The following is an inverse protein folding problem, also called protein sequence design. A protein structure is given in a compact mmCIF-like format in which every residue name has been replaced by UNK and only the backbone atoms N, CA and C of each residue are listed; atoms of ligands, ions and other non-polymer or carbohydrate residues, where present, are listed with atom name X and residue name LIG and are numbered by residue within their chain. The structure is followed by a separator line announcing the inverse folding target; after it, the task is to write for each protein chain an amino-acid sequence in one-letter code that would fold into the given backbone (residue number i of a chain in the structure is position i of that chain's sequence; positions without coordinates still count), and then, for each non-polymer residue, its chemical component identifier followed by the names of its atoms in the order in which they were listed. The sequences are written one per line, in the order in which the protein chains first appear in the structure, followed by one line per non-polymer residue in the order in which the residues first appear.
data_IF_244189199603
#
_entry.id   IF_244189199603
#
_cell.length_a   1.000
_cell.length_b   1.000
_cell.length_c   1.000
_cell.angle_alpha   90.00
_cell.angle_beta   90.00
_cell.angle_gamma   90.00
#
_symmetry.space_group_name_H-M   'P 1'
#
loop_
_entity.id
_entity.type
_entity.pdbx_description
1 polymer ?
#
# COMPACT_ATOMS: atom_id res chain seq x y z
N UNK A 1 -1.35 23.38 -7.56
CA UNK A 1 -2.58 22.76 -7.37
C UNK A 1 -3.59 22.54 -6.47
N UNK A 2 -4.51 22.84 -5.47
CA UNK A 2 -4.89 22.27 -4.65
C UNK A 2 -5.63 20.86 -5.17
N UNK A 3 -5.39 19.64 -4.60
CA UNK A 3 -5.89 18.80 -5.04
C UNK A 3 -7.42 18.95 -4.57
N UNK A 4 -7.61 17.64 -5.83
CA UNK A 4 -9.18 17.70 -5.85
C UNK A 4 -10.05 17.32 -4.31
N UNK A 5 -10.99 17.79 -4.02
CA UNK A 5 -11.32 17.17 -2.92
C UNK A 5 -12.89 16.20 -2.58
N UNK A 6 -12.86 14.77 -2.18
CA UNK A 6 -14.11 13.92 -2.83
C UNK A 6 -15.11 14.76 -2.20
N UNK A 7 -15.97 14.70 -3.16
CA UNK A 7 -17.57 15.95 -2.89
C UNK A 7 -17.93 15.13 -1.49
N UNK A 8 -18.15 14.43 -1.25
CA UNK A 8 -18.81 13.55 0.22
C UNK A 8 -18.09 14.41 1.37
N UNK A 9 -17.02 14.69 1.04
CA UNK A 9 -15.96 15.60 2.28
C UNK A 9 -16.30 16.87 2.53
N UNK A 10 -17.00 17.36 1.02
CA UNK A 10 -17.57 19.03 0.98
C UNK A 10 -18.50 18.61 1.63
N UNK A 11 -19.52 17.99 1.39
CA UNK A 11 -20.58 17.56 1.96
C UNK A 11 -21.37 17.97 3.43
N UNK A 12 -19.70 16.72 3.86
CA UNK A 12 -20.09 16.20 5.40
C UNK A 12 -19.27 17.87 6.13
N UNK A 13 -18.67 19.04 5.60
CA UNK A 13 -18.47 20.18 5.92
C UNK A 13 -18.39 21.19 5.22
N UNK A 14 -19.41 22.37 5.32
CA UNK A 14 -20.24 22.77 4.52
C UNK A 14 -18.82 24.33 4.29
N UNK A 15 -18.67 24.52 6.31
CA UNK A 15 -17.71 25.29 6.22
C UNK A 15 -16.61 25.27 5.67
N UNK A 16 -15.91 24.10 5.29
CA UNK A 16 -14.76 23.33 4.41
C UNK A 16 -15.36 23.70 2.65
N UNK A 17 -16.27 23.99 2.22
CA UNK A 17 -16.33 23.89 1.08
C UNK A 17 -16.65 25.51 0.53
N UNK A 18 -16.99 26.24 1.79
CA UNK A 18 -16.60 27.74 1.11
C UNK A 18 -15.49 28.41 1.13
N UNK A 19 -14.99 27.59 2.22
CA UNK A 19 -13.32 28.23 2.21
C UNK A 19 -12.86 27.48 0.81
N UNK A 20 -12.72 26.06 0.57
CA UNK A 20 -12.49 25.86 -0.71
C UNK A 20 -13.13 26.36 -2.08
N UNK A 21 -14.23 26.96 -1.88
CA UNK A 21 -14.32 27.47 -3.40
C UNK A 21 -13.81 29.02 -3.38
N UNK A 22 -13.71 29.79 -2.05
CA UNK A 22 -13.00 30.95 -1.88
C UNK A 22 -11.54 31.00 -2.01
N UNK A 23 -10.86 29.93 -1.18
CA UNK A 23 -9.65 29.71 -2.24
C UNK A 23 -9.13 29.76 -3.47
N UNK A 24 -10.18 28.49 -4.51
CA UNK A 24 -10.02 28.65 -6.01
C UNK A 24 -10.63 29.73 -6.81
N UNK A 25 -11.44 30.62 -6.29
CA UNK A 25 -11.77 31.38 -7.49
C UNK A 25 -11.81 32.61 -7.11
N UNK A 26 -11.28 32.98 -5.70
CA UNK A 26 -10.48 34.41 -5.73
C UNK A 26 -9.28 34.65 -5.06
N UNK A 27 -8.69 33.61 -4.33
CA UNK A 27 -7.46 33.45 -4.04
C UNK A 27 -6.31 33.43 -4.32
N UNK A 28 -6.26 32.10 -4.97
CA UNK A 28 -5.60 31.60 -5.81
C UNK A 28 -6.04 31.37 -6.90
N UNK A 29 -4.30 31.01 -8.30
CA UNK A 29 -4.10 30.98 -9.59
C UNK A 29 -4.62 29.27 -9.42
N UNK A 30 -4.63 28.56 -10.25
CA UNK A 30 -4.00 26.96 -10.77
C UNK A 30 -3.07 26.72 -10.23
N UNK A 31 -2.06 27.52 -10.53
CA UNK A 31 -0.45 26.94 -10.60
C UNK A 31 -0.24 27.53 -8.53
N UNK A 32 -1.09 27.41 -7.74
CA UNK A 32 -0.95 27.98 -6.56
C UNK A 32 -0.63 29.30 -6.47
N UNK A 33 -0.62 30.16 -7.40
CA UNK A 33 0.19 31.57 -7.16
C UNK A 33 -1.58 32.38 -6.61
N UNK A 34 -1.04 34.00 -6.25
CA UNK A 34 -2.41 34.41 -5.74
C UNK A 34 -2.55 35.74 -6.55
N UNK A 35 -3.83 35.86 -6.41
CA UNK A 35 -4.98 36.41 -7.18
C UNK A 35 -4.66 37.96 -7.38
N UNK A 36 -3.92 38.13 -6.37
CA UNK A 36 -3.63 39.68 -5.81
C UNK A 36 -2.61 40.80 -6.66
N UNK A 37 -2.48 40.80 -7.83
CA UNK A 37 -1.90 41.73 -8.25
C UNK A 37 -1.04 42.15 -7.97
N UNK A 38 -1.26 42.86 -7.00
CA UNK A 38 0.11 43.90 -6.14
C UNK A 38 1.40 43.35 -5.46
N UNK A 39 0.78 41.78 -5.19
CA UNK A 39 1.97 40.73 -4.30
C UNK A 39 2.03 40.02 -5.96
N UNK A 40 1.53 39.40 -6.74
CA UNK A 40 2.12 38.90 -8.06
C UNK A 40 3.48 39.86 -8.42
N UNK A 41 2.82 41.30 -8.65
CA UNK A 41 4.32 42.15 -9.40
C UNK A 41 5.31 42.04 -7.91
N UNK A 42 5.41 41.93 -6.87
CA UNK A 42 6.76 42.19 -5.71
C UNK A 42 6.76 40.72 -6.32
N UNK A 43 6.34 39.37 -6.06
CA UNK A 43 6.70 38.16 -6.26
C UNK A 43 7.45 38.71 -7.81
N UNK A 44 7.32 38.66 -8.55
CA UNK A 44 7.97 39.01 -9.81
C UNK A 44 8.92 39.45 -9.65
N UNK A 45 9.30 40.56 -9.40
CA UNK A 45 10.51 41.54 -9.31
C UNK A 45 11.85 40.89 -8.35
N UNK A 46 11.28 40.25 -7.31
CA UNK A 46 12.10 38.87 -6.27
C UNK A 46 12.29 37.75 -6.98
N UNK A 47 11.53 37.44 -7.79
CA UNK A 47 12.04 35.89 -8.80
C UNK A 47 12.55 36.40 -10.09
N UNK A 48 12.72 37.66 -10.42
CA UNK A 48 13.38 38.45 -11.34
C UNK A 48 15.21 38.59 -10.87
N UNK A 49 15.13 39.47 -9.75
CA UNK A 49 16.12 39.62 -9.13
C UNK A 49 17.21 38.40 -8.31
N UNK A 50 16.55 37.18 -8.30
CA UNK A 50 16.49 35.89 -7.72
C UNK A 50 17.24 35.27 -8.83
N UNK A 51 16.58 35.48 -9.99
CA UNK A 51 17.09 35.19 -11.62
C UNK A 51 18.45 35.00 -11.89
N UNK A 52 18.63 36.80 -11.48
CA UNK A 52 20.40 37.84 -12.26
C UNK A 52 21.12 37.20 -10.75
N UNK A 53 20.54 37.42 -9.76
CA UNK A 53 22.05 36.60 -8.29
C UNK A 53 22.21 35.13 -8.87
N UNK A 54 21.16 34.17 -9.11
CA UNK A 54 21.49 32.95 -9.29
C UNK A 54 22.62 32.66 -11.00
N UNK A 55 22.30 33.81 -11.47
CA UNK A 55 22.94 33.24 -12.87
C UNK A 55 24.60 34.02 -12.38
N UNK A 56 24.35 34.99 -11.67
CA UNK A 56 26.31 35.85 -11.26
C UNK A 56 25.93 34.85 -10.45
N UNK A 57 25.80 34.36 -9.57
CA UNK A 57 26.52 33.16 -8.48
C UNK A 57 27.04 31.72 -9.68
N UNK A 58 26.65 31.43 -10.12
CA UNK A 58 26.56 29.97 -10.68
C UNK A 58 28.13 30.40 -12.34
N UNK A 59 27.43 31.71 -12.84
CA UNK A 59 28.77 31.65 -13.59
C UNK A 59 29.88 32.20 -13.07
N UNK A 60 29.65 32.91 -11.54
CA UNK A 60 31.40 33.55 -10.91
C UNK A 60 31.70 31.81 -10.27
N UNK A 61 30.76 30.63 -9.79
CA UNK A 61 31.22 29.55 -8.97
C UNK A 61 31.94 28.44 -10.74
N UNK A 62 31.48 28.77 -11.54
CA UNK A 62 31.72 27.68 -12.87
C UNK A 62 32.99 28.50 -13.02
N UNK A 63 33.23 29.68 -13.01
CA UNK A 63 34.49 30.41 -13.66
C UNK A 63 36.03 30.16 -12.36
N UNK A 64 35.15 30.25 -11.26
CA UNK A 64 36.37 29.79 -10.13
C UNK A 64 36.76 28.52 -10.31
N UNK A 65 36.04 27.64 -10.33
CA UNK A 65 36.06 26.02 -10.49
C UNK A 65 36.57 25.52 -11.51
N UNK A 66 36.45 26.73 -12.65
CA UNK A 66 37.82 26.03 -14.25
C UNK A 66 38.69 26.39 -13.53
N UNK A 67 38.92 27.77 -13.52
CA UNK A 67 40.03 28.47 -13.00
C UNK A 67 41.11 27.35 -11.96
N UNK A 68 40.05 26.97 -10.91
CA UNK A 68 41.01 26.13 -9.88
C UNK A 68 41.24 24.79 -10.60
N UNK A 69 40.77 24.22 -11.63
CA UNK A 69 41.16 23.30 -12.57
C UNK A 69 42.15 23.27 -13.60
N UNK A 70 41.87 24.15 -14.59
CA UNK A 70 42.84 24.66 -15.17
C UNK A 70 44.50 24.08 -15.57
N UNK A 71 45.16 23.87 -14.61
CA UNK A 71 46.40 23.53 -14.68
C UNK A 71 46.44 22.32 -14.49
N UNK A 72 45.34 21.18 -14.41
CA UNK A 72 45.30 19.99 -14.15
C UNK A 72 45.01 19.13 -15.21
N UNK A 73 43.83 20.55 -16.24
CA UNK A 73 43.24 19.76 -17.18
C UNK A 73 43.67 20.33 -17.91
N UNK A 74 44.35 21.51 -18.59
CA UNK A 74 44.59 21.84 -19.42
C UNK A 74 46.07 21.85 -20.18
N UNK A 75 46.65 21.23 -21.38
CA UNK A 75 47.99 21.29 -21.81
C UNK A 75 48.12 22.43 -22.11
N UNK A 76 47.64 23.53 -22.98
CA UNK A 76 47.88 24.12 -23.91
C UNK A 76 48.43 25.27 -22.62
N UNK A 77 47.80 25.43 -21.16
CA UNK A 77 48.75 26.07 -20.07
C UNK A 77 50.09 26.24 -20.20
N UNK A 78 51.01 27.53 -20.27
CA UNK A 78 52.20 27.53 -19.91
C UNK A 78 52.93 26.93 -18.31
N UNK A 79 53.40 25.94 -18.39
CA UNK A 79 54.17 25.59 -16.44
C UNK A 79 54.35 26.83 -15.91
N UNK A 80 54.52 27.78 -16.32
CA UNK A 80 55.10 29.05 -15.37
C UNK A 80 53.59 29.37 -14.94
N UNK A 81 52.71 29.56 -15.49
CA UNK A 81 51.22 29.94 -15.16
C UNK A 81 49.77 29.20 -13.89
N UNK A 82 50.86 27.95 -13.82
CA UNK A 82 50.13 27.02 -13.34
C UNK A 82 50.16 27.14 -11.72
N UNK A 83 51.46 27.93 -11.17
CA UNK A 83 51.28 28.53 -9.69
C UNK A 83 50.76 29.84 -9.33
N UNK A 84 51.14 30.60 -10.36
CA UNK A 84 50.08 32.23 -10.25
C UNK A 84 48.31 31.97 -10.63
N UNK A 85 48.14 31.10 -11.16
CA UNK A 85 46.43 30.91 -11.55
C UNK A 85 46.02 29.91 -9.85
N UNK A 86 46.46 28.98 -9.37
CA UNK A 86 46.52 28.10 -8.13
C UNK A 86 46.36 29.45 -6.75
N UNK A 87 47.60 30.16 -6.80
CA UNK A 87 47.55 31.29 -5.81
C UNK A 87 45.86 32.21 -5.78
N UNK A 88 46.02 32.93 -7.30
CA UNK A 88 44.72 33.54 -7.34
C UNK A 88 43.14 33.23 -7.53
N UNK A 89 43.14 31.56 -7.46
CA UNK A 89 42.28 30.82 -7.01
C UNK A 89 41.72 30.48 -5.82
N UNK A 90 42.51 30.21 -5.21
CA UNK A 90 42.47 30.25 -3.18
C UNK A 90 42.37 31.46 -3.17
N UNK A 91 43.15 32.55 -3.40
CA UNK A 91 42.23 33.86 -3.20
C UNK A 91 41.21 34.47 -3.04
N UNK A 92 40.44 34.31 -4.48
CA UNK A 92 39.28 34.08 -4.99
C UNK A 92 38.17 33.49 -4.11
N UNK A 93 38.53 32.04 -3.79
CA UNK A 93 37.97 31.43 -2.67
C UNK A 93 37.96 31.47 -1.80
N UNK A 94 38.73 32.41 -1.13
CA UNK A 94 38.83 33.02 0.58
C UNK A 94 39.65 32.37 1.25
N UNK A 95 40.83 31.54 0.84
CA UNK A 95 41.44 30.39 1.67
C UNK A 95 42.66 31.45 2.11
N UNK A 96 43.02 32.48 1.69
CA UNK A 96 43.94 33.50 2.16
C UNK A 96 43.56 34.53 3.30
N UNK A 97 43.98 34.90 4.28
CA UNK A 97 43.66 36.20 5.24
C UNK A 97 43.98 37.16 4.17
N UNK A 98 42.98 38.18 4.80
CA UNK A 98 43.31 39.38 3.88
C UNK A 98 44.91 40.55 4.12
N UNK A 99 45.75 39.56 5.24
CA UNK A 99 46.80 40.18 5.54
C UNK A 99 48.08 39.96 4.66
N UNK A 100 47.38 38.37 3.59
CA UNK A 100 48.76 38.09 2.81
C UNK A 100 48.34 39.08 1.67
N UNK A 101 47.44 39.47 0.84
CA UNK A 101 46.92 40.11 -0.18
C UNK A 101 48.13 40.57 -0.73
N UNK A 102 49.21 41.86 0.34
CA UNK A 102 50.09 42.15 -0.64
C UNK A 102 51.16 41.85 -0.92
N UNK A 103 51.49 40.71 -0.19
CA UNK A 103 53.16 39.84 -0.70
C UNK A 103 52.09 39.02 -1.70
N UNK A 104 50.93 38.49 -2.66
CA UNK A 104 50.36 38.24 -3.54
C UNK A 104 50.75 38.65 -4.45
N UNK A 105 50.07 39.95 -4.21
CA UNK A 105 49.97 41.28 -5.00
C UNK A 105 50.80 41.25 -6.67
N UNK A 106 52.20 40.22 -6.61
CA UNK A 106 52.75 40.51 -7.77
C UNK A 106 52.83 39.17 -8.32
N UNK A 107 51.86 38.11 -8.32
CA UNK A 107 51.53 37.04 -8.78
C UNK A 107 50.21 37.21 -9.14
N UNK A 108 49.63 38.28 -9.20
CA UNK A 108 47.95 38.68 -9.16
C UNK A 108 48.12 39.62 -10.32
N UNK A 109 49.17 40.12 -10.90
CA UNK A 109 50.00 41.04 -11.47
C UNK A 109 50.32 40.40 -13.18
N UNK A 110 50.82 39.40 -12.33
CA UNK A 110 51.29 38.12 -13.25
C UNK A 110 50.73 37.54 -14.26
N UNK A 111 49.22 37.23 -13.71
CA UNK A 111 47.94 36.71 -14.01
C UNK A 111 47.58 37.62 -14.79
N UNK A 112 47.58 38.91 -13.99
CA UNK A 112 46.41 39.62 -14.99
C UNK A 112 47.43 40.39 -16.42
N UNK A 113 48.59 40.17 -16.76
CA UNK A 113 49.10 40.39 -17.50
C UNK A 113 49.26 39.26 -18.82
N UNK A 114 48.95 37.76 -18.35
CA UNK A 114 48.76 36.74 -19.36
C UNK A 114 47.09 36.54 -19.29
N UNK A 115 46.22 36.94 -19.29
CA UNK A 115 45.00 36.73 -18.58
C UNK A 115 44.00 36.20 -20.32
N UNK A 116 45.36 36.66 -21.56
CA UNK A 116 44.39 36.15 -22.75
C UNK A 116 44.55 34.97 -22.98
N UNK A 117 45.89 34.78 -22.61
CA UNK A 117 46.66 33.05 -22.51
C UNK A 117 45.72 32.12 -21.81
N UNK A 118 45.31 32.55 -20.93
CA UNK A 118 44.50 31.90 -19.42
C UNK A 118 43.20 32.07 -20.04
N UNK A 119 42.37 33.27 -20.72
CA UNK A 119 41.35 33.04 -21.06
C UNK A 119 40.95 32.16 -22.37
N UNK A 120 41.98 32.05 -23.03
CA UNK A 120 41.91 31.18 -24.25
C UNK A 120 41.55 29.73 -23.68
N UNK A 121 42.61 29.21 -23.12
CA UNK A 121 42.77 28.01 -22.13
C UNK A 121 41.26 27.78 -21.55
N UNK A 122 40.92 28.63 -21.05
CA UNK A 122 39.93 28.39 -20.17
C UNK A 122 38.21 28.12 -20.97
N UNK A 123 38.61 28.70 -22.12
CA UNK A 123 37.34 28.81 -22.92
C UNK A 123 37.66 27.82 -23.94
N UNK A 124 38.56 26.85 -23.97
CA UNK A 124 38.90 25.77 -24.67
C UNK A 124 38.20 24.64 -24.04
N UNK A 125 38.53 24.87 -22.03
CA UNK A 125 37.83 23.89 -21.54
C UNK A 125 36.55 23.83 -21.09
N UNK A 126 36.33 25.04 -21.44
CA UNK A 126 34.55 25.08 -21.41
C UNK A 126 33.84 24.33 -22.68
N UNK A 127 34.51 24.95 -23.22
CA UNK A 127 34.22 23.85 -24.72
C UNK A 127 33.71 22.79 -24.69
N UNK A 128 35.06 22.07 -23.74
CA UNK A 128 35.34 20.61 -23.90
C UNK A 128 34.29 20.43 -22.69
N UNK A 129 33.97 21.27 -22.39
CA UNK A 129 33.23 20.57 -20.72
C UNK A 129 31.90 20.82 -21.60
N UNK A 130 30.85 21.73 -21.86
CA UNK A 130 29.63 21.93 -23.15
C UNK A 130 29.83 20.44 -23.55
N UNK A 131 30.77 20.41 -24.37
CA UNK A 131 30.28 18.65 -25.57
C UNK A 131 30.70 17.72 -24.97
N UNK A 132 31.10 17.76 -23.66
CA UNK A 132 30.92 16.16 -22.92
C UNK A 132 29.75 16.57 -22.27
N UNK A 133 29.04 17.44 -21.97
CA UNK A 133 27.29 17.63 -21.41
C UNK A 133 26.51 17.63 -22.57
N UNK A 134 26.76 17.84 -23.74
CA UNK A 134 25.96 17.66 -24.77
C UNK A 134 26.04 15.72 -25.17
N UNK A 135 27.09 15.23 -24.51
CA UNK A 135 27.13 13.84 -24.73
C UNK A 135 26.08 12.66 -24.28
N UNK A 136 26.11 13.62 -22.53
CA UNK A 136 25.65 12.88 -21.67
C UNK A 136 24.36 13.51 -22.03
N UNK A 137 23.76 14.20 -22.04
CA UNK A 137 21.95 14.97 -22.56
C UNK A 137 22.18 13.65 -23.51
N UNK A 138 22.59 13.22 -24.55
CA UNK A 138 22.38 12.18 -25.62
C UNK A 138 23.56 11.93 -25.60
N UNK A 139 23.77 10.35 -26.20
CA UNK A 139 24.59 9.66 -26.40
C UNK A 139 24.82 9.26 -27.82
N UNK A 140 23.86 9.07 -28.72
CA UNK A 140 23.02 9.19 -29.72
C UNK A 140 23.25 9.88 -30.81
N UNK A 141 22.84 11.27 -30.23
CA UNK A 141 23.06 12.53 -31.22
C UNK A 141 22.90 13.94 -29.99
N UNK A 142 23.93 13.88 -29.71
CA UNK A 142 24.66 14.79 -29.17
C UNK A 142 24.13 16.21 -29.81
N UNK A 143 22.97 17.01 -28.61
CA UNK A 143 22.39 18.52 -29.10
C UNK A 143 23.23 19.17 -29.59
N UNK A 144 23.45 20.58 -30.10
CA UNK A 144 23.98 21.71 -30.38
C UNK A 144 24.23 22.31 -28.73
N UNK A 145 25.20 23.38 -28.42
CA UNK A 145 25.82 23.57 -26.93
C UNK A 145 24.43 24.67 -26.60
N UNK A 146 24.05 25.22 -27.82
CA UNK A 146 22.77 26.41 -27.48
C UNK A 146 21.22 26.10 -27.28
N UNK A 147 21.18 24.19 -27.42
CA UNK A 147 20.10 23.66 -27.44
C UNK A 147 19.71 22.93 -25.84
N UNK A 148 20.71 22.31 -25.21
CA UNK A 148 21.11 21.97 -24.19
C UNK A 148 20.35 22.44 -23.18
N UNK A 149 20.61 23.92 -22.94
CA UNK A 149 19.28 23.98 -22.31
C UNK A 149 17.89 23.88 -22.06
N UNK A 150 17.44 23.60 -23.45
CA UNK A 150 16.24 22.99 -23.84
C UNK A 150 16.01 21.37 -23.59
N UNK A 151 16.84 21.13 -23.52
CA UNK A 151 16.70 19.69 -23.13
C UNK A 151 16.95 19.77 -21.75
N UNK A 152 18.03 20.04 -20.87
CA UNK A 152 17.53 19.84 -19.49
C UNK A 152 16.07 20.43 -19.17
N UNK A 153 15.79 21.56 -19.67
CA UNK A 153 14.61 22.08 -18.86
C UNK A 153 13.22 20.85 -19.29
N UNK A 154 13.18 20.53 -20.48
CA UNK A 154 12.59 18.98 -21.09
C UNK A 154 12.36 18.10 -19.98
N UNK A 155 14.00 17.39 -20.32
CA UNK A 155 13.70 16.57 -18.51
C UNK A 155 13.30 16.95 -17.33
N UNK A 156 13.87 17.93 -17.11
CA UNK A 156 13.44 19.09 -16.19
C UNK A 156 11.81 18.80 -15.62
N UNK A 157 11.32 18.93 -16.68
CA UNK A 157 9.58 18.89 -16.70
C UNK A 157 9.45 17.75 -16.70
N UNK A 158 9.61 16.57 -17.49
CA UNK A 158 9.45 15.48 -17.58
C UNK A 158 9.18 14.83 -16.50
N UNK A 159 10.31 15.07 -15.59
CA UNK A 159 10.93 14.05 -14.40
C UNK A 159 9.61 14.82 -13.22
N UNK A 160 9.73 15.96 -13.44
CA UNK A 160 8.82 17.03 -12.15
C UNK A 160 7.34 16.55 -12.44
N UNK A 161 7.29 17.15 -13.55
CA UNK A 161 5.16 17.31 -13.68
C UNK A 161 5.20 16.51 -14.43
N UNK A 162 5.77 15.51 -15.32
CA UNK A 162 4.86 14.74 -16.09
C UNK A 162 4.49 13.00 -15.73
N UNK A 163 5.88 12.83 -15.12
CA UNK A 163 5.86 11.64 -14.41
C UNK A 163 5.13 11.20 -12.80
N UNK A 164 5.18 12.33 -12.39
CA UNK A 164 4.45 12.36 -11.15
C UNK A 164 2.84 11.98 -11.31
N UNK A 165 2.71 12.84 -12.05
CA UNK A 165 1.16 12.71 -12.77
C UNK A 165 0.54 12.08 -13.55
N UNK A 166 1.47 10.87 -14.10
CA UNK A 166 1.28 10.02 -14.66
C UNK A 166 1.30 9.05 -13.41
N UNK A 167 2.38 9.06 -13.01
CA UNK A 167 2.30 7.99 -11.81
C UNK A 167 0.97 8.00 -11.03
N UNK A 168 0.52 9.10 -10.59
CA UNK A 168 -1.02 9.54 -9.43
C UNK A 168 -2.08 8.89 -10.29
N UNK A 169 -2.42 9.15 -11.52
CA UNK A 169 -3.17 8.75 -12.15
C UNK A 169 -3.49 6.89 -12.57
N UNK A 170 -2.09 6.67 -13.18
CA UNK A 170 -2.14 5.09 -12.88
C UNK A 170 -2.27 4.65 -11.39
N UNK A 171 -1.65 5.24 -10.50
CA UNK A 171 -2.21 4.58 -9.05
C UNK A 171 -3.54 4.97 -8.82
N UNK A 172 -3.97 5.86 -8.93
CA UNK A 172 -5.96 6.16 -9.08
C UNK A 172 -6.63 4.64 -9.70
N UNK A 173 -6.27 4.56 -11.07
CA UNK A 173 -6.97 3.65 -12.12
C UNK A 173 -6.37 2.69 -10.87
N UNK A 174 -5.24 1.66 -10.63
CA UNK A 174 -5.03 0.57 -10.06
C UNK A 174 -6.11 0.46 -8.42
N UNK A 175 -6.26 1.48 -7.98
CA UNK A 175 -7.32 1.33 -7.00
C UNK A 175 -7.97 0.92 -7.42
N UNK A 176 -9.33 1.64 -8.03
CA UNK A 176 -10.32 1.71 -8.48
C UNK A 176 -10.23 -0.34 -9.47
N UNK A 177 -9.23 -0.72 -10.30
CA UNK A 177 -9.62 -2.14 -10.55
C UNK A 177 -9.42 -3.06 -9.06
N UNK A 178 -8.90 -2.69 -8.47
CA UNK A 178 -8.69 -3.56 -7.13
C UNK A 178 -10.21 -3.19 -6.41
N UNK A 179 -10.42 -1.95 -6.59
CA UNK A 179 -11.86 -2.23 -6.15
C UNK A 179 -13.35 -2.92 -6.23
N UNK A 180 -12.93 -2.88 -7.83
CA UNK A 180 -13.67 -3.64 -8.46
C UNK A 180 -13.53 -4.77 -8.50
N UNK A 181 -12.43 -5.66 -8.68
CA UNK A 181 -11.98 -6.94 -7.79
C UNK A 181 -12.97 -7.28 -6.69
N UNK A 182 -12.44 -6.49 -5.68
CA UNK A 182 -13.32 -6.64 -4.61
C UNK A 182 -14.49 -7.11 -4.31
N UNK A 183 -15.17 -6.08 -4.88
CA UNK A 183 -16.64 -5.87 -5.52
C UNK A 183 -16.97 -7.10 -6.12
N UNK A 184 -16.12 -7.52 -6.94
CA UNK A 184 -17.04 -8.58 -7.96
C UNK A 184 -16.44 -10.16 -6.99
N UNK A 185 -15.67 -10.01 -5.71
CA UNK A 185 -15.04 -11.23 -5.22
C UNK A 185 -16.10 -11.02 -4.44
N UNK A 186 -16.57 -9.98 -3.56
CA UNK A 186 -17.75 -9.79 -2.69
C UNK A 186 -19.06 -10.68 -3.09
N UNK A 187 -19.43 -10.39 -4.55
CA UNK A 187 -20.59 -10.78 -5.27
C UNK A 187 -19.88 -12.15 -5.77
N UNK A 188 -19.56 -12.79 -5.96
CA UNK A 188 -19.25 -14.29 -5.76
C UNK A 188 -18.96 -15.37 -4.80
N UNK A 189 -18.19 -14.59 -3.32
CA UNK A 189 -18.70 -15.42 -1.93
C UNK A 189 -19.92 -15.29 -2.01
N UNK A 190 -21.28 -14.35 -2.12
CA UNK A 190 -22.33 -14.16 -1.58
C UNK A 190 -22.86 -15.59 -2.27
N UNK A 191 -22.79 -15.14 -3.69
CA UNK A 191 -23.14 -16.47 -4.49
C UNK A 191 -23.30 -17.51 -4.46
N UNK A 192 -21.76 -18.01 -3.91
CA UNK A 192 -21.42 -19.30 -3.46
C UNK A 192 -22.32 -19.55 -2.43
N UNK A 193 -22.50 -18.71 -1.04
CA UNK A 193 -22.74 -18.70 0.41
C UNK A 193 -24.56 -18.97 0.07
N UNK A 194 -24.92 -18.53 -1.18
CA UNK A 194 -26.77 -18.89 -1.49
C UNK A 194 -26.95 -19.99 -2.47
N UNK A 195 -25.50 -20.59 -2.73
CA UNK A 195 -25.89 -21.96 -3.86
C UNK A 195 -26.15 -22.93 -2.72
N UNK A 196 -24.57 -22.93 -1.56
CA UNK A 196 -24.42 -23.55 -0.38
C UNK A 196 -25.57 -23.61 0.82
N UNK A 197 -26.23 -22.98 0.71
CA UNK A 197 -27.44 -22.92 2.19
C UNK A 197 -28.33 -23.73 0.95
N UNK A 198 -28.79 -22.97 -0.03
CA UNK A 198 -29.89 -23.77 -0.93
C UNK A 198 -29.70 -24.97 -1.41
N UNK A 199 -28.44 -25.30 -1.98
CA UNK A 199 -28.30 -27.59 -2.10
C UNK A 199 -27.83 -27.79 -0.95
N UNK A 200 -27.11 -27.34 -0.46
CA UNK A 200 -26.11 -28.53 1.24
C UNK A 200 -27.62 -28.64 1.79
N UNK A 201 -27.48 -26.71 2.61
CA UNK A 201 -28.57 -27.07 4.02
C UNK A 201 -29.89 -26.99 3.45
N UNK A 202 -30.35 -26.52 2.52
CA UNK A 202 -31.95 -26.67 2.65
C UNK A 202 -32.32 -28.07 2.12
N UNK A 203 -31.74 -28.69 1.10
CA UNK A 203 -32.56 -29.39 0.55
C UNK A 203 -32.23 -30.62 1.97
N UNK A 204 -31.27 -31.04 2.42
CA UNK A 204 -31.10 -31.68 3.89
C UNK A 204 -32.30 -31.37 4.76
N UNK A 205 -32.23 -29.71 5.32
CA UNK A 205 -33.18 -29.80 6.19
C UNK A 205 -34.75 -29.86 5.96
N UNK A 206 -34.91 -29.81 4.37
CA UNK A 206 -36.40 -30.06 3.88
C UNK A 206 -36.57 -31.96 3.94
N UNK A 207 -35.24 -32.47 3.49
CA UNK A 207 -35.93 -33.96 3.65
C UNK A 207 -35.43 -34.36 4.97
N UNK A 208 -34.79 -33.98 5.81
CA UNK A 208 -35.31 -34.05 7.43
C UNK A 208 -36.44 -33.92 8.21
N UNK A 209 -37.22 -32.46 7.70
CA UNK A 209 -38.73 -32.22 7.86
C UNK A 209 -39.45 -32.86 7.39
N UNK A 210 -39.42 -33.31 6.29
CA UNK A 210 -40.39 -34.69 5.56
C UNK A 210 -40.22 -35.82 6.25
N UNK A 211 -39.27 -36.35 6.31
CA UNK A 211 -39.07 -37.71 6.83
C UNK A 211 -39.30 -37.53 8.32
N UNK A 212 -39.63 -36.47 9.33
CA UNK A 212 -40.17 -36.37 11.01
C UNK A 212 -41.57 -36.20 10.62
N UNK A 213 -42.17 -35.58 9.51
CA UNK A 213 -43.62 -35.52 9.41
C UNK A 213 -44.02 -36.72 8.92
N UNK A 214 -43.07 -37.23 8.02
CA UNK A 214 -43.89 -38.82 7.92
C UNK A 214 -44.16 -39.65 8.86
N UNK A 215 -43.07 -40.03 10.26
CA UNK A 215 -42.94 -40.75 11.03
C UNK A 215 -44.24 -40.41 11.59
N UNK A 216 -44.39 -39.17 12.13
CA UNK A 216 -45.46 -38.70 13.12
C UNK A 216 -46.89 -39.13 12.39
N UNK A 217 -47.03 -39.20 10.98
CA UNK A 217 -48.48 -39.36 10.75
C UNK A 217 -47.89 -40.85 10.68
N UNK A 218 -47.30 -41.50 10.67
CA UNK A 218 -46.61 -43.05 10.52
C UNK A 218 -47.23 -44.07 11.61
N UNK A 219 -46.65 -42.50 13.07
CA UNK A 219 -46.96 -43.29 14.20
C UNK A 219 -48.26 -42.91 14.74
N UNK A 220 -49.32 -41.92 14.15
CA UNK A 220 -50.68 -41.71 14.54
C UNK A 220 -51.20 -42.73 13.84
N UNK A 221 -51.05 -42.81 12.71
CA UNK A 221 -51.89 -44.47 11.99
C UNK A 221 -51.66 -45.54 13.16
N UNK A 222 -50.44 -46.02 13.03
CA UNK A 222 -50.08 -47.15 13.79
C UNK A 222 -50.98 -46.96 15.24
N UNK A 223 -50.84 -46.00 15.97
CA UNK A 223 -51.61 -45.64 17.60
C UNK A 223 -53.27 -45.62 17.02
N UNK A 224 -53.52 -45.14 15.68
CA UNK A 224 -54.88 -45.36 15.76
C UNK A 224 -55.43 -46.77 15.03
N UNK A 225 -54.73 -47.47 14.66
CA UNK A 225 -55.08 -48.79 14.18
C UNK A 225 -54.11 -49.79 15.73
N UNK A 226 -53.75 -50.11 16.33
CA UNK A 226 -53.71 -50.09 17.72
C UNK A 226 -54.80 -49.51 19.00
N UNK A 227 -55.46 -48.84 18.55
CA UNK A 227 -56.90 -48.40 19.45
C UNK A 227 -57.82 -49.35 18.74
N UNK A 228 -58.19 -49.48 17.69
CA UNK A 228 -58.89 -49.94 17.13
C UNK A 228 -59.16 -51.60 17.63
N UNK A 229 -57.67 -51.88 17.50
CA UNK A 229 -57.02 -53.68 17.84
C UNK A 229 -57.57 -53.65 18.87
N UNK A 230 -57.62 -52.82 20.36
CA UNK A 230 -57.67 -52.95 21.21
C UNK A 230 -59.04 -52.92 21.50
N UNK A 231 -59.58 -52.31 20.82
CA UNK A 231 -61.27 -52.32 21.23
C UNK A 231 -62.25 -53.72 20.20
N UNK A 232 -61.61 -53.79 19.14
CA UNK A 232 -61.69 -55.31 18.84
C UNK A 232 -61.54 -56.59 19.57
N UNK A 233 -60.65 -56.44 20.73
CA UNK A 233 -59.73 -57.70 21.19
C UNK A 233 -58.59 -57.25 22.01
N UNK A 234 -59.88 -57.33 23.54
CA UNK A 234 -59.34 -56.89 24.68
C UNK A 234 -57.95 -57.81 24.92
N UNK A 235 -56.46 -57.01 25.06
CA UNK A 235 -55.14 -57.59 25.58
C UNK A 235 -55.51 -58.58 26.79
N UNK A 236 -54.87 -59.55 26.49
CA UNK A 236 -54.43 -60.47 27.57
C UNK A 236 -53.62 -59.61 28.70
N UNK A 237 -53.67 -60.16 30.17
CA UNK A 237 -53.22 -59.22 31.12
C UNK A 237 -51.92 -59.16 31.31
N UNK A 238 -51.00 -60.21 30.86
CA UNK A 238 -49.39 -60.17 30.35
C UNK A 238 -48.94 -59.61 29.88
N UNK A 239 -49.83 -59.11 28.75
CA UNK A 239 -49.14 -58.05 27.14
C UNK A 239 -49.66 -56.93 28.23
N UNK A 240 -50.59 -56.23 28.54
CA UNK A 240 -50.84 -55.32 29.67
C UNK A 240 -49.80 -54.71 30.66
N UNK A 241 -49.12 -55.91 31.28
CA UNK A 241 -48.09 -56.28 32.56
C UNK A 241 -46.58 -55.64 31.20
N UNK A 242 -46.46 -56.36 30.43
CA UNK A 242 -45.16 -56.09 29.52
C UNK A 242 -45.22 -54.68 28.80
N UNK A 243 -46.35 -53.88 28.22
CA UNK A 243 -46.43 -52.79 28.01
C UNK A 243 -46.28 -51.39 29.06
N UNK A 244 -46.77 -51.95 30.69
CA UNK A 244 -46.40 -51.42 31.35
C UNK A 244 -44.84 -50.88 31.78
N UNK A 245 -44.00 -51.97 31.74
CA UNK A 245 -42.83 -51.88 32.20
C UNK A 245 -41.67 -51.28 30.91
N UNK A 246 -42.36 -51.83 29.92
CA UNK A 246 -41.75 -51.05 28.45
C UNK A 246 -42.25 -49.48 28.35
N UNK A 247 -42.85 -48.94 28.73
CA UNK A 247 -43.80 -47.31 28.98
C UNK A 247 -42.46 -47.08 29.95
N UNK A 248 -42.32 -47.83 31.01
CA UNK A 248 -41.68 -47.30 32.39
C UNK A 248 -40.17 -47.17 31.35
N UNK A 249 -39.67 -48.19 31.00
CA UNK A 249 -38.46 -48.52 30.46
C UNK A 249 -38.13 -47.48 29.45
N UNK A 250 -39.37 -46.84 28.46
CA UNK A 250 -39.26 -45.50 27.59
C UNK A 250 -39.14 -44.33 27.99
N UNK A 251 -39.69 -43.88 29.29
CA UNK A 251 -39.86 -42.87 30.51
C UNK A 251 -38.37 -42.68 30.40
N UNK A 252 -37.73 -43.36 31.22
CA UNK A 252 -36.24 -43.88 31.50
C UNK A 252 -35.37 -43.37 30.74
N UNK A 253 -35.51 -43.98 29.20
CA UNK A 253 -34.36 -43.23 28.01
C UNK A 253 -35.23 -41.96 27.32
N UNK A 254 -35.97 -42.12 27.70
CA UNK A 254 -36.60 -40.55 26.81
C UNK A 254 -35.82 -39.06 28.10
N UNK A 255 -36.50 -39.38 29.45
CA UNK A 255 -35.32 -38.72 30.34
C UNK A 255 -33.95 -38.27 30.21
N UNK A 256 -33.49 -39.58 30.12
CA UNK A 256 -31.72 -39.66 29.69
C UNK A 256 -31.48 -39.36 28.19
N UNK A 257 -31.94 -39.03 27.31
CA UNK A 257 -32.05 -38.57 25.86
C UNK A 257 -32.56 -36.96 26.18
N UNK A 258 -33.40 -36.32 26.78
CA UNK A 258 -33.58 -34.82 27.33
C UNK A 258 -32.54 -34.44 27.69
N UNK A 259 -31.76 -35.23 28.89
CA UNK A 259 -30.69 -34.67 29.37
C UNK A 259 -29.52 -34.63 28.65
N UNK A 260 -29.12 -35.47 27.57
CA UNK A 260 -28.72 -35.61 26.79
C UNK A 260 -28.55 -34.21 25.78
N UNK A 261 -29.38 -33.88 25.33
CA UNK A 261 -29.69 -32.88 24.27
C UNK A 261 -29.89 -31.59 25.18
N UNK A 262 -30.21 -31.82 26.37
CA UNK A 262 -30.20 -30.32 27.09
C UNK A 262 -28.34 -30.19 27.60
N UNK A 263 -27.47 -31.39 27.64
CA UNK A 263 -26.51 -30.98 28.21
C UNK A 263 -25.17 -30.71 26.58
N UNK A 264 -25.67 -31.18 25.25
CA UNK A 264 -25.89 -30.53 23.79
C UNK A 264 -25.77 -29.01 23.83
N UNK A 265 -26.89 -29.06 24.01
CA UNK A 265 -27.37 -27.24 23.78
C UNK A 265 -26.96 -26.28 24.63
N UNK A 266 -26.29 -26.63 25.87
CA UNK A 266 -25.31 -25.98 26.75
C UNK A 266 -23.79 -25.84 26.43
N UNK A 267 -23.45 -27.01 25.69
CA UNK A 267 -21.97 -27.24 25.11
C UNK A 267 -21.97 -26.23 23.75
N UNK A 268 -22.91 -26.25 22.91
CA UNK A 268 -23.24 -25.80 22.12
C UNK A 268 -23.48 -24.21 22.49
N UNK A 269 -24.18 -23.75 23.46
CA UNK A 269 -24.08 -22.01 24.22
C UNK A 269 -22.65 -21.67 24.33
N UNK A 270 -21.77 -22.62 25.32
CA UNK A 270 -20.52 -22.16 25.76
C UNK A 270 -19.32 -22.58 24.22
N UNK A 271 -19.79 -23.22 23.39
CA UNK A 271 -19.16 -22.65 22.24
C UNK A 271 -19.63 -21.46 21.48
N UNK A 272 -20.56 -20.83 21.26
CA UNK A 272 -21.16 -19.57 20.65
C UNK A 272 -20.34 -18.20 21.93
N UNK A 273 -20.43 -18.75 23.12
CA UNK A 273 -19.85 -17.78 24.02
C UNK A 273 -18.41 -17.42 23.68
N UNK A 274 -17.58 -18.93 23.07
CA UNK A 274 -16.10 -19.33 23.41
C UNK A 274 -15.23 -18.28 22.49
N UNK A 275 -16.41 -18.19 21.05
CA UNK A 275 -15.60 -16.96 20.18
C UNK A 275 -14.52 -18.20 19.34
N UNK A 276 -14.03 -17.00 18.58
CA UNK A 276 -12.65 -17.44 17.49
C UNK A 276 -11.36 -18.24 18.74
N UNK A 277 -11.47 -17.50 19.40
CA UNK A 277 -10.01 -17.96 20.64
C UNK A 277 -10.49 -19.31 21.14
N UNK A 278 -11.77 -19.39 21.73
CA UNK A 278 -11.50 -21.12 22.25
C UNK A 278 -11.83 -21.58 21.51
N UNK A 279 -12.67 -21.59 20.10
CA UNK A 279 -12.35 -22.76 18.92
C UNK A 279 -11.13 -22.63 18.04
N UNK A 280 -9.99 -22.17 18.73
CA UNK A 280 -8.40 -22.16 18.06
C UNK A 280 -8.11 -23.56 19.23
N UNK A 281 -8.38 -23.21 20.69
CA UNK A 281 -7.84 -23.63 21.93
C UNK A 281 -8.41 -25.44 21.29
N UNK A 282 -9.54 -25.76 21.20
CA UNK A 282 -10.17 -26.99 21.31
C UNK A 282 -9.78 -27.34 19.52
N UNK A 283 -9.50 -26.56 18.69
CA UNK A 283 -9.00 -27.66 17.33
C UNK A 283 -7.16 -28.38 18.01
N UNK A 284 -6.80 -26.88 18.67
CA UNK A 284 -5.54 -28.02 19.01
C UNK A 284 -5.47 -29.03 20.22
N UNK A 285 -6.20 -28.97 21.30
CA UNK A 285 -6.59 -30.62 21.84
C UNK A 285 -7.01 -31.46 20.95
N UNK A 286 -8.28 -31.20 20.39
CA UNK A 286 -8.64 -32.81 19.15
C UNK A 286 -7.68 -32.81 18.75
N UNK A 287 -6.29 -31.79 18.38
CA UNK A 287 -5.25 -32.30 17.48
C UNK A 287 -3.95 -33.34 18.31
N UNK A 288 -3.79 -32.96 19.92
CA UNK A 288 -3.52 -33.84 20.56
C UNK A 288 -4.37 -35.31 20.57
N UNK A 289 -5.79 -35.18 20.84
CA UNK A 289 -6.63 -36.26 21.44
C UNK A 289 -6.46 -37.57 20.20
N UNK A 290 -6.07 -36.79 19.06
CA UNK A 290 -5.97 -37.61 17.51
C UNK A 290 -4.91 -38.26 17.79
N UNK A 291 -3.91 -37.58 18.29
CA UNK A 291 -1.99 -38.32 18.03
C UNK A 291 -2.18 -39.24 19.43
N UNK A 292 -3.05 -39.12 20.41
CA UNK A 292 -3.09 -40.21 21.55
C UNK A 292 -3.50 -41.19 21.22
N UNK A 293 -5.03 -41.45 20.30
CA UNK A 293 -5.90 -42.11 19.81
C UNK A 293 -5.02 -43.60 19.08
N UNK A 294 -4.34 -42.55 17.91
CA UNK A 294 -3.23 -43.34 16.86
C UNK A 294 -1.99 -43.99 17.46
N UNK A 295 -1.94 -43.01 18.62
CA UNK A 295 -0.98 -43.83 19.33
C UNK A 295 -1.49 -45.51 20.80
N UNK A 296 -2.23 -45.11 20.82
CA UNK A 296 -3.27 -46.36 21.69
C UNK A 296 -3.19 -47.34 20.78
N UNK A 297 -4.03 -46.75 19.32
CA UNK A 297 -4.42 -48.23 18.35
C UNK A 297 -3.25 -49.18 17.71
N UNK A 298 -2.06 -47.99 17.68
CA UNK A 298 -0.87 -48.37 17.36
C UNK A 298 -0.02 -49.67 18.54
N UNK A 299 -0.20 -48.99 20.11
CA UNK A 299 -0.24 -50.22 20.85
C UNK A 299 -1.17 -51.16 21.47
N UNK A 300 -2.27 -51.26 20.97
CA UNK A 300 -2.79 -52.50 21.22
C UNK A 300 -2.75 -53.28 20.19
N UNK A 301 -2.42 -52.59 18.33
CA UNK A 301 -2.29 -53.40 17.19
C UNK A 301 -0.63 -54.77 17.72
N UNK A 302 0.05 -53.52 18.27
CA UNK A 302 1.29 -54.20 19.04
C UNK A 302 1.09 -55.17 19.94
N UNK A 303 -0.23 -55.18 20.59
CA UNK A 303 0.02 -56.03 22.10
C UNK A 303 -1.17 -57.01 21.55
N UNK A 304 -1.65 -56.74 20.21
CA UNK A 304 -2.43 -57.93 19.64
C UNK A 304 -1.23 -58.97 18.66
N UNK A 305 -0.19 -58.26 18.03
CA UNK A 305 0.71 -59.09 17.72
C UNK A 305 1.49 -59.33 18.31
N UNK A 306 1.59 -59.25 19.68
CA UNK A 306 2.72 -59.39 20.83
C UNK A 306 2.61 -61.16 20.73
N UNK A 307 4.45 -61.39 21.29
CA UNK A 307 4.36 -62.58 20.87
C UNK A 307 4.83 -63.43 20.02
#
# INVERSE_FOLDING_TARGET
MLPPVNSSILERNPKFDVLYKDLCARKLNPDGSTRDVKKQRIHGEIRKSLATYRTNLHTSQILTRTLSTLPSRSPTLPQDLHSPVELVTAQLTGQFPPSDRDVLAADTQFFLSNIDIISSALSDQLTTAATLLCKIADSKRPPSIDEVHLKAEEIRSSATLDLPKELADEKVHLANTAHTLLILHLSLLQTSILILERTQHGALARANSTRADHIAARATLLGLQAKIHTHTHPPPAEFVRALKNFRAQQGSSEGKLKDREGLARRTLDLYSRAGERGMRDLAGRKGVLLGEITRMEAEIEGLERGS
#
